data_IF_019385197499
#
_entry.id   IF_019385197499
#
_cell.length_a   1.000
_cell.length_b   1.000
_cell.length_c   1.000
_cell.angle_alpha   90.00
_cell.angle_beta   90.00
_cell.angle_gamma   90.00
#
_symmetry.space_group_name_H-M   'P 1'
#
loop_
_entity.id
_entity.type
_entity.pdbx_description
1 polymer ?
#
# COMPACT_ATOMS: atom_id res chain seq x y z
N UNK A 1 1.10 -12.01 10.17
CA UNK A 1 1.82 -11.02 10.49
C UNK A 1 1.61 -10.11 9.22
N UNK A 2 2.12 -10.29 8.03
CA UNK A 2 2.04 -10.11 6.82
C UNK A 2 0.50 -9.70 6.73
N UNK A 3 -0.32 -10.49 6.07
CA UNK A 3 -1.27 -10.09 5.96
C UNK A 3 -2.24 -9.03 6.69
N UNK A 4 -1.88 -8.91 8.13
CA UNK A 4 -2.25 -7.42 9.02
C UNK A 4 -2.03 -6.25 8.54
N UNK A 5 -0.98 -6.52 8.22
CA UNK A 5 0.17 -4.98 7.77
C UNK A 5 -0.28 -4.46 6.52
N UNK A 6 -0.56 -5.65 5.54
CA UNK A 6 -0.82 -5.44 4.00
C UNK A 6 -2.40 -4.64 3.75
N UNK A 7 -3.39 -5.11 5.12
CA UNK A 7 -4.62 -4.63 5.08
C UNK A 7 -4.84 -3.62 5.68
N UNK A 8 -3.86 -2.94 7.16
CA UNK A 8 -4.19 -1.86 7.35
C UNK A 8 -3.28 -1.12 6.52
N UNK A 9 -2.08 -1.18 5.42
CA UNK A 9 -2.32 -0.31 4.81
C UNK A 9 -3.08 -0.02 3.66
N UNK A 10 -3.74 -0.96 3.22
CA UNK A 10 -4.98 -1.13 2.07
C UNK A 10 -6.28 -0.10 2.89
N UNK A 11 -6.32 -0.43 3.77
CA UNK A 11 -7.63 0.17 4.89
C UNK A 11 -7.56 1.35 4.74
N UNK A 12 -6.22 1.92 5.07
CA UNK A 12 -5.73 3.34 5.13
C UNK A 12 -6.48 4.21 4.41
N UNK A 13 -5.16 3.80 3.16
CA UNK A 13 -5.42 4.33 1.63
C UNK A 13 -7.19 4.30 1.29
N UNK A 14 -7.70 3.38 1.67
CA UNK A 14 -9.20 3.51 1.34
C UNK A 14 -9.52 5.06 1.92
N UNK A 15 -9.31 4.85 3.68
CA UNK A 15 -10.22 5.79 4.04
C UNK A 15 -9.25 6.87 3.98
N UNK A 16 -8.30 7.44 3.39
CA UNK A 16 -7.85 8.21 2.94
C UNK A 16 -8.40 8.86 1.29
N UNK A 17 -9.05 8.03 0.82
CA UNK A 17 -10.00 8.40 -0.67
C UNK A 17 -8.91 8.06 -1.71
N UNK A 18 -7.93 7.99 -1.47
CA UNK A 18 -6.70 7.27 -2.56
C UNK A 18 -7.53 6.28 -3.43
N UNK A 19 -7.60 5.00 -2.64
CA UNK A 19 -7.90 3.49 -3.41
C UNK A 19 -9.53 2.97 -2.82
N UNK A 20 -9.86 2.23 -3.88
CA UNK A 20 -10.79 1.11 -3.01
C UNK A 20 -10.35 -0.29 -2.64
N UNK A 21 -10.77 -0.34 -1.27
CA UNK A 21 -10.70 -1.56 -0.71
C UNK A 21 -11.73 -1.74 0.02
N UNK A 22 -12.63 -3.27 -0.40
CA UNK A 22 -13.61 -3.66 0.90
C UNK A 22 -13.14 -4.35 1.23
N UNK A 23 -11.78 -4.94 1.94
CA UNK A 23 -10.86 -6.05 2.80
C UNK A 23 -10.94 -7.24 2.23
N UNK A 24 -10.08 -8.07 3.14
CA UNK A 24 -9.49 -9.00 2.57
C UNK A 24 -9.78 -10.17 1.67
N UNK A 25 -11.15 -10.58 2.30
CA UNK A 25 -11.66 -11.50 1.91
C UNK A 25 -12.97 -11.06 1.18
N UNK A 26 -13.23 -9.94 0.94
CA UNK A 26 -14.72 -9.48 0.54
C UNK A 26 -14.69 -9.12 -0.99
N UNK A 27 -15.43 -9.55 -1.73
CA UNK A 27 -15.56 -9.34 -3.02
C UNK A 27 -15.30 -7.98 -4.02
N UNK A 28 -14.17 -8.02 -4.24
CA UNK A 28 -13.97 -6.46 -5.12
C UNK A 28 -14.96 -5.93 -6.62
N UNK A 29 -15.89 -4.98 -6.08
CA UNK A 29 -16.92 -4.28 -7.27
C UNK A 29 -17.02 -2.63 -6.93
N UNK A 30 -15.72 -2.51 -7.16
CA UNK A 30 -15.80 -1.25 -7.78
C UNK A 30 -16.54 -0.27 -8.71
N UNK A 31 -16.79 0.67 -7.75
CA UNK A 31 -17.80 1.98 -9.14
C UNK A 31 -17.02 2.51 -10.03
N UNK A 32 -17.66 3.13 -11.05
CA UNK A 32 -16.64 4.09 -11.87
C UNK A 32 -16.21 5.28 -11.37
N UNK A 33 -14.68 5.03 -11.60
CA UNK A 33 -14.30 5.92 -10.87
C UNK A 33 -13.21 5.36 -9.50
N UNK A 34 -13.59 4.41 -9.29
CA UNK A 34 -12.76 3.65 -7.91
C UNK A 34 -11.66 2.98 -8.96
N UNK A 35 -10.46 2.94 -7.51
CA UNK A 35 -9.00 2.68 -8.25
C UNK A 35 -9.24 0.86 -7.01
N UNK A 36 -9.05 -0.26 -7.46
CA UNK A 36 -8.60 -1.36 -6.50
C UNK A 36 -7.56 -1.19 -6.14
N UNK A 37 -7.29 -1.08 -4.57
CA UNK A 37 -5.96 -2.03 -4.59
C UNK A 37 -6.23 -3.70 -3.63
N UNK A 38 -4.92 -3.84 -3.93
CA UNK A 38 -5.22 -5.21 -3.99
C UNK A 38 -3.70 -5.78 -2.92
N UNK A 39 -4.08 -7.01 -2.54
CA UNK A 39 -2.65 -7.48 -1.88
C UNK A 39 -1.81 -8.27 -2.88
N UNK A 40 -0.39 -7.54 -2.65
CA UNK A 40 0.42 -8.70 -2.74
C UNK A 40 0.84 -8.74 -4.56
N UNK A 41 -0.50 -8.84 -5.28
CA UNK A 41 -0.21 -8.39 -6.78
C UNK A 41 -1.30 -7.68 -7.79
N UNK A 42 -0.97 -7.07 -8.69
CA UNK A 42 -1.82 -6.16 -9.47
C UNK A 42 -2.86 -7.53 -9.68
N UNK A 43 -4.04 -6.78 -10.28
CA UNK A 43 -5.56 -7.33 -10.44
C UNK A 43 -5.38 -7.42 -12.26
N UNK A 44 -5.20 -8.82 -12.96
CA UNK A 44 -5.49 -8.26 -14.21
C UNK A 44 -6.88 -7.87 -14.45
N UNK A 45 -8.21 -7.97 -14.33
CA UNK A 45 -9.02 -7.62 -13.96
C UNK A 45 -9.49 -6.22 -14.68
N UNK A 46 -8.85 -5.47 -14.14
CA UNK A 46 -8.76 -3.68 -13.48
C UNK A 46 -7.60 -3.38 -14.51
N UNK A 47 -7.30 -2.45 -15.52
CA UNK A 47 -6.49 -1.66 -16.35
C UNK A 47 -5.86 -0.72 -15.12
N UNK A 48 -6.62 -0.05 -14.43
CA UNK A 48 -6.42 1.42 -13.65
C UNK A 48 -6.45 0.25 -12.09
N UNK A 49 -5.16 -0.04 -11.16
CA UNK A 49 -5.42 -0.68 -10.09
C UNK A 49 -3.85 -0.69 -9.39
N UNK A 50 -4.14 -0.78 -8.23
CA UNK A 50 -3.09 -1.16 -7.40
C UNK A 50 -2.60 -1.99 -6.48
N UNK A 51 -1.50 -2.28 -6.03
CA UNK A 51 -1.36 -3.85 -5.17
C UNK A 51 -0.63 -3.03 -3.79
N UNK A 52 -0.17 -3.30 -3.02
CA UNK A 52 0.52 -3.57 -2.00
C UNK A 52 0.97 -4.30 -1.23
N UNK A 53 2.46 -4.86 -1.01
CA UNK A 53 3.19 -5.75 -0.72
C UNK A 53 3.99 -5.52 0.07
N UNK A 54 4.75 -6.82 0.82
CA UNK A 54 5.83 -6.54 2.10
C UNK A 54 6.74 -7.38 1.48
N UNK A 55 7.62 -6.55 1.24
CA UNK A 55 8.88 -7.93 0.84
C UNK A 55 10.13 -7.60 1.83
N UNK A 56 10.26 -7.05 2.46
CA UNK A 56 11.12 -7.27 4.09
C UNK A 56 10.39 -7.20 5.65
N UNK A 57 11.00 -8.05 6.50
CA UNK A 57 10.24 -7.96 7.28
C UNK A 57 11.30 -8.31 8.42
N UNK A 58 11.87 -7.47 9.58
CA UNK A 58 12.38 -7.05 10.62
C UNK A 58 11.84 -7.79 11.81
N UNK A 59 11.86 -8.86 12.19
CA UNK A 59 11.26 -9.38 13.53
C UNK A 59 11.81 -8.25 14.47
N UNK A 60 11.01 -8.48 15.75
CA UNK A 60 11.60 -7.28 17.15
C UNK A 60 12.41 -8.39 17.61
N UNK A 61 13.83 -7.45 18.49
CA UNK A 61 14.52 -8.14 19.18
C UNK A 61 13.88 -8.64 20.31
N UNK A 62 14.16 -9.49 21.22
CA UNK A 62 13.98 -10.06 22.58
C UNK A 62 13.45 -8.94 23.38
N UNK A 63 12.47 -8.70 23.84
CA UNK A 63 11.63 -7.01 24.86
C UNK A 63 10.95 -6.37 24.44
N UNK A 64 11.18 -6.39 22.98
CA UNK A 64 10.82 -5.40 22.22
C UNK A 64 9.34 -6.09 21.44
N UNK A 65 8.65 -4.82 20.88
CA UNK A 65 7.31 -5.26 20.41
C UNK A 65 7.27 -4.45 19.10
N UNK A 66 8.02 -3.98 18.57
CA UNK A 66 8.67 -2.57 17.13
C UNK A 66 9.00 -3.82 16.41
N UNK A 67 8.10 -3.98 15.35
CA UNK A 67 8.33 -4.59 13.70
C UNK A 67 8.46 -3.46 12.87
N UNK A 68 9.30 -3.88 12.04
CA UNK A 68 10.27 -3.05 10.48
C UNK A 68 9.58 -3.67 9.75
N UNK A 69 8.92 -3.49 8.61
CA UNK A 69 8.63 -3.82 7.55
C UNK A 69 9.27 -3.14 6.39
N UNK A 70 9.24 -3.27 5.23
CA UNK A 70 9.39 -2.56 3.99
C UNK A 70 8.15 -2.90 2.62
N UNK A 71 7.81 -2.14 2.48
CA UNK A 71 6.43 -2.13 2.11
C UNK A 71 6.57 -1.40 0.14
N UNK A 72 6.14 -2.03 -0.66
CA UNK A 72 5.82 -1.77 -1.64
C UNK A 72 4.34 -1.57 -2.52
N UNK A 73 4.27 0.00 -2.92
CA UNK A 73 2.98 -0.02 -3.73
C UNK A 73 3.63 0.05 -4.92
N UNK A 74 2.34 -0.79 -5.47
CA UNK A 74 2.79 -0.50 -7.47
C UNK A 74 1.55 -0.10 -7.83
N UNK A 75 1.53 0.74 -8.59
CA UNK A 75 0.32 1.50 -9.40
C UNK A 75 0.13 1.20 -10.62
N UNK A 76 -0.48 1.18 -11.72
CA UNK A 76 -0.47 0.68 -12.89
C UNK A 76 -2.06 1.74 -13.48
N UNK A 77 -1.95 2.75 -14.10
CA UNK A 77 -2.49 3.38 -14.60
C UNK A 77 -2.71 3.82 -16.06
N UNK A 78 -3.12 4.79 -17.15
CA UNK A 78 -3.41 5.40 -17.83
C UNK A 78 -3.69 6.65 -17.92
N UNK A 79 -2.96 7.40 -18.40
CA UNK A 79 -1.67 7.39 -19.45
C UNK A 79 -0.81 7.70 -18.43
N UNK A 80 -0.25 8.16 -17.29
CA UNK A 80 0.30 7.49 -16.03
C UNK A 80 -0.15 7.47 -14.86
N UNK A 81 0.83 6.21 -13.84
CA UNK A 81 0.91 6.05 -12.72
C UNK A 81 1.04 7.31 -11.59
N UNK A 82 1.69 8.30 -11.92
CA UNK A 82 1.94 9.17 -11.00
C UNK A 82 1.01 9.74 -10.20
N UNK A 83 -0.36 10.65 -11.07
CA UNK A 83 -1.38 10.79 -10.17
C UNK A 83 -1.78 10.44 -8.85
N UNK A 84 -1.85 8.57 -8.85
CA UNK A 84 -2.56 7.63 -7.80
C UNK A 84 -1.31 7.40 -7.36
N UNK A 85 -0.42 7.37 -7.48
CA UNK A 85 0.82 7.11 -6.90
C UNK A 85 1.29 8.03 -5.86
N UNK A 86 1.45 9.48 -6.48
CA UNK A 86 1.85 11.03 -5.85
C UNK A 86 0.50 11.04 -4.34
N UNK A 87 -1.02 10.46 -4.69
CA UNK A 87 -1.51 10.83 -3.44
C UNK A 87 -1.67 9.74 -2.28
N UNK A 88 -1.45 8.34 -3.11
CA UNK A 88 -1.07 7.23 -1.97
C UNK A 88 0.55 7.91 -1.44
N UNK A 89 1.49 8.01 -2.18
CA UNK A 89 2.76 8.98 -0.78
C UNK A 89 2.13 9.90 0.18
N UNK A 90 1.81 10.92 -0.55
CA UNK A 90 1.24 11.18 0.13
C UNK A 90 0.12 11.38 1.59
N UNK A 91 -0.41 10.48 1.26
CA UNK A 91 -0.94 9.69 2.28
C UNK A 91 -0.30 8.58 3.39
N UNK A 92 0.40 8.01 2.53
CA UNK A 92 1.45 7.27 4.06
C UNK A 92 2.77 8.18 4.00
N UNK A 93 3.21 8.94 3.51
CA UNK A 93 4.70 9.32 3.76
C UNK A 93 4.34 10.24 4.95
N UNK A 94 5.28 10.32 5.79
CA UNK A 94 5.48 11.25 7.85
C UNK A 94 4.75 10.58 8.41
N UNK A 95 3.65 9.76 8.49
CA UNK A 95 2.78 9.44 9.26
C UNK A 95 3.34 9.00 10.16
N UNK A 96 2.98 9.67 11.87
CA UNK A 96 3.63 8.60 12.68
C UNK A 96 2.80 9.10 14.18
N UNK A 97 2.71 8.08 15.01
CA UNK A 97 1.84 7.95 16.00
C UNK A 97 0.37 7.61 15.42
N UNK A 98 0.30 6.66 14.60
CA UNK A 98 -0.92 6.88 13.86
C UNK A 98 -1.78 5.25 14.23
N UNK A 99 -2.67 5.42 13.99
CA UNK A 99 -3.38 3.60 14.69
C UNK A 99 -4.48 3.15 12.55
N UNK A 100 -3.92 2.36 12.18
CA UNK A 100 -4.18 1.84 11.04
C UNK A 100 -4.98 0.36 10.91
N UNK A 101 -6.33 0.53 10.78
CA UNK A 101 -7.28 -0.84 11.54
C UNK A 101 -6.58 -0.58 12.79
N UNK A 102 -6.47 -2.55 12.70
CA UNK A 102 -5.83 -2.77 14.33
C UNK A 102 -4.06 -2.29 14.54
N UNK A 103 -3.71 -1.70 13.74
CA UNK A 103 -2.07 -1.49 13.55
C UNK A 103 -1.42 0.07 14.22
N UNK A 104 -0.60 -0.09 15.29
CA UNK A 104 -0.48 0.65 15.85
C UNK A 104 0.82 1.51 15.39
N UNK A 105 0.70 2.18 14.57
CA UNK A 105 1.77 3.07 13.45
C UNK A 105 2.74 3.61 14.01
N UNK A 106 4.12 3.59 14.51
CA UNK A 106 4.78 4.73 14.81
C UNK A 106 5.53 5.77 13.79
N UNK A 107 5.89 4.95 12.66
CA UNK A 107 6.20 6.06 11.37
C UNK A 107 6.33 4.98 9.82
N UNK A 108 5.81 5.85 8.82
CA UNK A 108 5.73 5.57 7.45
C UNK A 108 6.93 6.48 7.04
N UNK A 109 7.99 6.03 6.30
CA UNK A 109 8.52 6.72 5.26
C UNK A 109 8.81 6.48 3.91
N UNK A 110 8.83 7.18 3.16
CA UNK A 110 8.76 7.03 1.57
C UNK A 110 9.97 7.05 1.45
N UNK A 111 10.77 5.77 1.24
CA UNK A 111 12.31 5.42 0.62
C UNK A 111 12.87 5.39 -0.70
N UNK A 112 11.55 5.53 -1.55
CA UNK A 112 12.23 5.36 -2.87
C UNK A 112 11.24 5.27 -4.19
N UNK A 113 11.11 5.65 -4.96
CA UNK A 113 10.28 5.96 -6.50
C UNK A 113 11.21 5.03 -7.19
N UNK A 114 10.56 3.93 -8.33
CA UNK A 114 10.60 3.49 -9.64
C UNK A 114 9.56 3.96 -10.50
N UNK A 115 10.00 4.46 -11.57
CA UNK A 115 9.18 4.81 -12.97
C UNK A 115 9.66 3.57 -13.66
N UNK A 116 8.54 2.49 -14.15
CA UNK A 116 8.87 1.04 -14.48
C UNK A 116 8.40 1.28 -16.44
N UNK A 117 7.57 2.14 -16.77
CA UNK A 117 7.33 2.50 -17.68
C UNK A 117 5.71 2.07 -18.36
N UNK A 118 5.52 1.92 -19.54
CA UNK A 118 4.68 1.22 -20.09
C UNK A 118 4.71 -0.36 -20.37
N UNK A 119 3.44 -0.64 -20.10
CA UNK A 119 3.41 -2.33 -20.43
C UNK A 119 3.35 -2.34 -21.88
N UNK A 120 2.94 -3.86 -22.45
CA UNK A 120 2.28 -4.17 -23.68
C UNK A 120 0.67 -3.53 -23.69
N UNK A 121 0.33 -3.25 -23.33
CA UNK A 121 -1.02 -2.50 -23.28
C UNK A 121 -1.18 -0.91 -23.33
N UNK A 122 0.07 -0.44 -23.12
CA UNK A 122 0.67 0.87 -22.91
C UNK A 122 0.10 1.44 -21.61
N UNK A 123 -0.26 0.67 -20.81
CA UNK A 123 -0.68 0.87 -19.19
C UNK A 123 0.71 1.02 -18.48
N UNK A 124 0.82 2.79 -17.75
CA UNK A 124 1.70 3.12 -16.90
C UNK A 124 1.68 2.40 -15.85
N UNK A 125 3.28 2.27 -15.30
CA UNK A 125 3.65 1.17 -13.98
C UNK A 125 4.51 2.35 -13.05
N UNK A 126 3.99 2.65 -12.06
CA UNK A 126 5.16 2.84 -11.02
C UNK A 126 4.95 2.24 -9.67
N UNK A 127 6.40 1.59 -9.06
CA UNK A 127 6.37 1.38 -7.66
C UNK A 127 6.59 2.97 -6.70
N UNK A 128 6.51 2.58 -5.51
CA UNK A 128 7.23 3.22 -4.27
C UNK A 128 7.33 2.43 -2.98
N UNK A 129 8.34 2.35 -2.62
CA UNK A 129 8.82 1.78 -1.46
C UNK A 129 8.57 2.60 -0.06
N UNK A 130 8.41 1.74 0.88
CA UNK A 130 8.11 2.69 2.16
C UNK A 130 8.76 1.38 3.23
N UNK A 131 9.05 2.42 4.55
CA UNK A 131 9.30 1.82 5.59
C UNK A 131 8.13 1.70 6.44
N UNK A 132 7.97 0.93 7.48
CA UNK A 132 6.55 1.08 8.23
C UNK A 132 7.11 0.99 9.26
N UNK A 133 7.33 1.00 9.96
CA UNK A 133 7.58 0.90 12.04
C UNK A 133 6.02 0.69 12.37
N UNK A 134 6.23 -0.44 13.26
CA UNK A 134 5.14 -0.22 14.15
C UNK A 134 4.84 -1.47 15.39
N UNK A 135 4.26 -0.98 16.04
CA UNK A 135 4.13 -2.00 17.26
C UNK A 135 3.24 -3.26 17.13
N UNK A 136 3.34 -4.17 17.82
CA UNK A 136 2.73 -5.63 17.74
C UNK A 136 1.61 -5.67 18.85
N UNK A 137 1.67 -4.69 19.75
CA UNK A 137 0.51 -4.84 20.70
C UNK A 137 0.62 -3.63 20.84
N UNK A 138 -0.80 -3.56 21.40
CA UNK A 138 -1.58 -2.30 22.41
C UNK A 138 -0.69 -2.19 23.68
#
# INVERSE_FOLDING_TARGET
MIAEVIDAVCTHLAEAGVFYYPGGNVEYKPEAGQVPVTAKRLPAKWDTAAAVNVYGLALPLPGSDTVMVNLQLHVRASPTADILADRAVEALHGVHAATWGSLRVDRCLHLHTAQLGADEKGLDHRTDNFQLIFHTKG
#
